data_IF_080683409932
#
_entry.id   IF_080683409932
#
_cell.length_a   1.000
_cell.length_b   1.000
_cell.length_c   1.000
_cell.angle_alpha   90.00
_cell.angle_beta   90.00
_cell.angle_gamma   90.00
#
_symmetry.space_group_name_H-M   'P 1'
#
loop_
_entity.id
_entity.type
_entity.pdbx_description
1 polymer ?
#
# COMPACT_ATOMS: atom_id res chain seq x y z
N UNK A 1 -0.58 15.94 16.04
CA UNK A 1 -1.13 14.97 14.95
C UNK A 1 -0.34 16.39 14.04
N UNK A 2 0.64 16.30 13.88
CA UNK A 2 1.20 16.88 12.70
C UNK A 2 0.58 16.40 11.32
N UNK A 3 -0.42 17.98 10.82
CA UNK A 3 -1.34 17.09 9.46
C UNK A 3 0.04 17.70 8.17
N UNK A 4 0.69 16.46 8.30
CA UNK A 4 1.21 16.61 6.88
C UNK A 4 1.14 18.13 5.38
N UNK A 5 1.95 18.66 5.66
CA UNK A 5 1.54 20.35 5.20
C UNK A 5 0.78 20.29 3.88
N UNK A 6 0.99 19.08 3.42
CA UNK A 6 -0.16 19.14 1.74
C UNK A 6 -1.68 18.85 2.19
N UNK A 7 -2.10 18.04 3.50
CA UNK A 7 -3.19 17.69 3.84
C UNK A 7 -3.66 18.93 4.29
N UNK A 8 -3.16 19.59 5.22
CA UNK A 8 -3.30 20.81 5.74
C UNK A 8 -3.91 21.69 4.88
N UNK A 9 -2.63 22.27 4.08
CA UNK A 9 -3.27 23.20 2.91
C UNK A 9 -4.76 22.93 2.22
N UNK A 10 -4.62 22.00 2.02
CA UNK A 10 -6.16 21.35 1.06
C UNK A 10 -6.92 21.59 2.19
N UNK A 11 -7.28 21.25 3.49
CA UNK A 11 -7.98 21.11 4.10
C UNK A 11 -8.55 22.82 4.39
N UNK A 12 -7.76 23.72 4.56
CA UNK A 12 -7.82 25.21 4.75
C UNK A 12 -8.29 25.53 3.11
N UNK A 13 -7.80 25.61 1.95
CA UNK A 13 -8.33 25.77 0.46
C UNK A 13 -9.76 25.60 0.42
N UNK A 14 -9.92 23.96 1.03
CA UNK A 14 -11.78 23.90 0.79
C UNK A 14 -12.30 24.72 1.89
N UNK A 15 -11.92 24.36 2.84
CA UNK A 15 -12.92 25.48 3.64
C UNK A 15 -12.66 27.17 3.51
N UNK A 16 -11.66 27.37 3.16
CA UNK A 16 -11.61 28.61 2.18
C UNK A 16 -12.79 28.75 1.22
N UNK A 17 -12.88 28.17 0.32
CA UNK A 17 -13.61 27.71 -0.48
C UNK A 17 -15.23 28.16 -0.23
N UNK A 18 -15.30 26.73 0.56
CA UNK A 18 -17.40 27.11 1.47
C UNK A 18 -17.70 28.21 2.26
N UNK A 19 -16.07 28.68 2.80
CA UNK A 19 -17.06 29.95 3.20
C UNK A 19 -17.03 31.45 2.20
N UNK A 20 -16.09 31.55 1.30
CA UNK A 20 -16.05 32.85 0.39
C UNK A 20 -16.98 32.42 -0.67
N UNK A 21 -17.17 31.52 -1.37
CA UNK A 21 -18.23 31.66 -2.14
C UNK A 21 -20.14 32.07 -1.86
N UNK A 22 -20.62 31.88 -0.40
CA UNK A 22 -21.52 31.93 0.23
C UNK A 22 -21.45 33.39 0.33
N UNK A 23 -20.44 34.08 0.54
CA UNK A 23 -20.59 35.35 1.18
C UNK A 23 -20.19 36.38 -0.03
N UNK A 24 -19.62 36.37 -1.31
CA UNK A 24 -20.37 36.43 -2.54
C UNK A 24 -21.44 36.47 -2.64
N UNK A 25 -22.54 35.62 -3.05
CA UNK A 25 -23.59 35.35 -3.10
C UNK A 25 -24.91 35.96 -2.45
N UNK A 26 -24.15 36.17 -0.80
CA UNK A 26 -24.99 36.93 0.51
C UNK A 26 -25.63 38.17 -0.04
N UNK A 27 -24.73 39.91 -0.81
CA UNK A 27 -25.59 40.65 -1.01
C UNK A 27 -26.84 40.21 -1.48
N UNK A 28 -26.66 39.74 -2.92
CA UNK A 28 -27.81 39.73 -3.72
C UNK A 28 -29.07 38.82 -3.35
N UNK A 29 -28.86 38.27 -1.86
CA UNK A 29 -29.35 37.23 -1.24
C UNK A 29 -30.24 36.94 -0.43
N UNK A 30 -30.61 38.44 -0.08
CA UNK A 30 -30.84 39.51 1.51
C UNK A 30 -32.28 39.78 1.00
N UNK A 31 -32.67 38.90 1.48
CA UNK A 31 -34.20 38.68 1.44
C UNK A 31 -35.23 37.33 1.38
N UNK A 32 -34.30 36.40 0.88
CA UNK A 32 -34.65 34.78 0.66
C UNK A 32 -35.44 34.30 2.45
N UNK A 33 -36.61 33.73 1.99
CA UNK A 33 -37.31 33.24 2.94
C UNK A 33 -36.30 32.14 3.94
N UNK A 34 -35.93 32.30 5.44
CA UNK A 34 -34.98 31.78 5.94
C UNK A 34 -35.52 30.62 6.50
N UNK A 35 -35.10 29.36 6.02
CA UNK A 35 -35.66 27.97 6.59
C UNK A 35 -35.50 28.36 7.95
N UNK A 36 -36.04 27.70 9.08
CA UNK A 36 -35.97 27.61 10.40
C UNK A 36 -35.62 25.81 10.46
N UNK A 37 -34.20 26.02 10.59
CA UNK A 37 -34.01 24.18 10.95
C UNK A 37 -34.46 23.88 11.90
N UNK A 38 -35.50 22.93 12.01
CA UNK A 38 -36.06 21.79 12.85
C UNK A 38 -34.77 21.01 12.94
N UNK A 39 -34.83 20.32 14.51
CA UNK A 39 -34.20 18.98 14.91
C UNK A 39 -33.92 18.00 13.81
N UNK A 40 -35.37 17.96 12.70
CA UNK A 40 -35.34 16.96 11.78
C UNK A 40 -34.39 17.14 11.07
N UNK A 41 -33.61 18.14 10.72
CA UNK A 41 -33.19 18.67 9.48
C UNK A 41 -31.08 18.12 9.93
N UNK A 42 -31.31 18.26 11.03
CA UNK A 42 -29.56 18.04 11.72
C UNK A 42 -29.87 16.51 11.64
N UNK A 43 -30.73 15.72 11.80
CA UNK A 43 -30.75 14.01 11.87
C UNK A 43 -30.75 13.44 10.50
N UNK A 44 -30.82 14.17 9.44
CA UNK A 44 -30.86 13.69 7.76
C UNK A 44 -29.85 14.45 7.65
N UNK A 45 -29.00 15.25 7.96
CA UNK A 45 -27.37 15.52 7.62
C UNK A 45 -26.40 14.51 8.18
N UNK A 46 -27.02 14.06 9.56
CA UNK A 46 -26.09 13.05 9.81
C UNK A 46 -25.97 12.04 9.16
N UNK A 47 -27.28 11.38 8.88
CA UNK A 47 -27.60 10.58 8.07
C UNK A 47 -26.74 10.64 6.38
N UNK A 48 -26.96 11.43 5.88
CA UNK A 48 -26.43 11.79 4.47
C UNK A 48 -25.11 11.56 5.16
N UNK A 49 -24.12 12.41 6.03
CA UNK A 49 -22.42 12.56 6.25
C UNK A 49 -22.15 11.11 6.04
N UNK A 50 -23.35 10.09 7.11
CA UNK A 50 -22.80 8.12 6.80
C UNK A 50 -23.00 8.21 5.82
N UNK A 51 -23.55 8.49 5.09
CA UNK A 51 -23.62 8.31 3.59
C UNK A 51 -22.26 7.90 2.78
N UNK A 52 -22.10 9.50 2.55
CA UNK A 52 -21.15 9.79 1.58
C UNK A 52 -19.67 9.23 2.30
N UNK A 53 -19.44 8.89 3.60
CA UNK A 53 -17.97 8.72 4.47
C UNK A 53 -18.52 7.27 4.02
N UNK A 54 -19.35 6.24 4.16
CA UNK A 54 -19.76 5.02 3.68
C UNK A 54 -19.30 4.63 2.59
N UNK A 55 -19.28 5.95 1.15
CA UNK A 55 -18.93 5.68 -0.06
C UNK A 55 -17.55 5.78 -0.02
N UNK A 56 -16.67 6.38 0.47
CA UNK A 56 -15.24 6.59 1.00
C UNK A 56 -14.71 5.59 1.35
N UNK A 57 -15.29 4.93 2.29
CA UNK A 57 -14.96 3.60 3.06
C UNK A 57 -15.99 2.69 3.20
N UNK A 58 -16.02 1.75 2.19
CA UNK A 58 -17.03 0.60 2.11
C UNK A 58 -16.97 -0.74 3.58
N UNK A 59 -15.31 -0.49 4.13
CA UNK A 59 -15.46 -1.28 5.40
C UNK A 59 -15.25 -0.62 6.71
N UNK A 60 -15.77 0.69 6.92
CA UNK A 60 -16.15 1.08 8.49
C UNK A 60 -17.22 0.57 9.34
N UNK A 61 -17.06 0.28 10.51
CA UNK A 61 -17.29 -0.22 11.28
C UNK A 61 -18.83 1.00 11.51
N UNK A 62 -20.22 1.08 11.98
CA UNK A 62 -21.27 1.93 12.29
C UNK A 62 -20.86 2.75 13.28
N UNK A 63 -19.96 2.70 14.03
CA UNK A 63 -19.60 3.19 15.67
C UNK A 63 -18.70 4.56 14.69
N UNK A 64 -17.19 4.14 13.95
CA UNK A 64 -17.09 4.71 12.76
C UNK A 64 -17.44 5.86 11.94
N UNK A 65 -18.24 5.25 11.32
CA UNK A 65 -19.60 5.92 10.45
C UNK A 65 -19.75 7.17 11.46
N UNK A 66 -20.55 6.99 12.63
CA UNK A 66 -21.23 7.68 13.34
C UNK A 66 -20.45 9.24 14.14
N UNK A 67 -18.80 8.24 14.53
CA UNK A 67 -18.11 9.30 14.90
C UNK A 67 -17.31 9.95 13.94
N UNK A 68 -17.61 9.59 12.50
CA UNK A 68 -17.20 10.63 11.22
C UNK A 68 -18.15 11.65 11.04
N UNK A 69 -19.35 11.21 10.83
CA UNK A 69 -20.51 12.04 10.66
C UNK A 69 -20.86 13.18 11.82
N UNK A 70 -20.67 12.80 13.15
CA UNK A 70 -20.68 13.54 14.21
C UNK A 70 -19.32 14.63 14.19
N UNK A 71 -18.32 14.12 13.66
CA UNK A 71 -16.98 15.24 13.29
C UNK A 71 -17.39 16.29 12.01
N UNK A 72 -17.85 15.82 11.40
CA UNK A 72 -18.11 16.56 9.87
C UNK A 72 -19.41 17.50 10.13
N UNK A 73 -20.08 17.07 10.92
CA UNK A 73 -21.32 18.26 11.01
C UNK A 73 -20.39 19.19 12.76
N UNK A 74 -19.75 18.85 13.39
CA UNK A 74 -19.29 19.61 14.38
C UNK A 74 -18.37 20.31 13.43
N UNK A 75 -17.54 19.86 12.48
CA UNK A 75 -16.91 20.95 11.80
C UNK A 75 -17.87 22.30 10.10
N UNK A 76 -18.36 21.00 10.29
CA UNK A 76 -19.97 22.57 9.46
C UNK A 76 -20.43 23.55 10.32
N UNK A 77 -20.58 23.35 11.56
CA UNK A 77 -20.74 24.59 12.52
C UNK A 77 -19.71 24.91 12.83
N UNK A 78 -18.58 24.96 12.80
CA UNK A 78 -17.45 25.82 12.86
C UNK A 78 -17.54 26.86 11.48
N UNK A 79 -17.31 25.82 10.19
CA UNK A 79 -17.44 26.99 9.01
C UNK A 79 -18.78 28.32 8.98
N UNK A 80 -19.77 26.90 9.70
CA UNK A 80 -20.83 28.24 9.44
C UNK A 80 -20.90 29.51 10.87
N UNK A 81 -20.28 29.07 12.04
CA UNK A 81 -19.88 30.39 12.80
C UNK A 81 -18.61 31.16 12.67
N UNK A 82 -17.95 30.55 11.36
CA UNK A 82 -17.10 31.75 11.08
C UNK A 82 -17.56 32.76 10.26
N UNK A 83 -18.39 31.76 8.98
CA UNK A 83 -19.00 32.72 7.73
C UNK A 83 -19.92 33.56 8.64
N UNK A 84 -20.53 33.62 9.46
CA UNK A 84 -21.40 34.03 10.46
C UNK A 84 -20.50 35.79 11.20
N UNK A 85 -19.74 35.12 11.67
CA UNK A 85 -18.17 36.50 12.23
C UNK A 85 -17.83 37.18 11.05
N UNK A 86 -17.86 36.99 9.73
CA UNK A 86 -17.14 37.13 9.01
C UNK A 86 -18.54 37.98 8.54
N UNK A 87 -19.57 37.91 7.83
CA UNK A 87 -20.78 38.62 7.80
C UNK A 87 -21.21 39.63 8.90
N UNK A 88 -20.95 39.00 10.16
CA UNK A 88 -21.32 40.51 10.99
C UNK A 88 -19.91 41.82 10.99
N UNK A 89 -18.68 41.24 10.53
CA UNK A 89 -18.04 42.39 10.54
C UNK A 89 -18.01 42.86 8.92
N UNK A 90 -18.19 42.28 7.82
CA UNK A 90 -18.54 42.95 6.94
C UNK A 90 -20.06 43.90 5.98
N UNK A 91 -20.54 43.09 6.60
CA UNK A 91 -21.79 43.77 6.68
C UNK A 91 -22.53 44.68 7.64
N UNK A 92 -21.96 44.97 8.69
CA UNK A 92 -22.20 45.15 10.17
C UNK A 92 -23.67 44.48 10.16
N UNK A 93 -24.22 43.91 10.50
CA UNK A 93 -25.13 43.19 10.72
C UNK A 93 -24.91 42.45 12.26
N UNK A 94 -26.13 42.62 13.26
CA UNK A 94 -26.19 42.81 14.26
C UNK A 94 -25.51 40.93 14.75
N UNK A 95 -24.42 40.65 15.67
CA UNK A 95 -23.85 39.41 15.42
C UNK A 95 -24.63 38.17 15.92
N UNK A 96 -26.01 38.41 16.56
CA UNK A 96 -26.89 37.18 16.94
C UNK A 96 -27.30 37.27 15.49
N UNK A 97 -27.88 37.59 14.77
CA UNK A 97 -28.34 37.68 13.45
C UNK A 97 -27.27 36.92 12.74
N UNK A 98 -26.09 37.50 12.84
CA UNK A 98 -24.81 37.39 11.56
C UNK A 98 -24.52 36.00 11.69
N UNK A 99 -24.60 35.42 13.02
CA UNK A 99 -24.20 34.20 13.52
C UNK A 99 -25.55 32.77 13.20
N UNK A 100 -26.46 33.07 13.68
CA UNK A 100 -28.17 32.56 13.25
C UNK A 100 -27.69 32.42 11.39
N UNK A 101 -27.67 33.60 10.62
CA UNK A 101 -27.29 33.43 9.41
C UNK A 101 -26.32 32.47 8.62
N UNK A 102 -25.29 32.78 9.16
CA UNK A 102 -23.77 31.97 9.23
C UNK A 102 -23.98 30.53 9.60
N UNK A 103 -24.80 29.70 10.64
CA UNK A 103 -24.88 28.66 11.20
C UNK A 103 -26.33 28.15 10.64
N UNK A 104 -27.26 28.42 10.43
CA UNK A 104 -28.35 27.77 11.08
C UNK A 104 -29.92 28.20 9.68
N UNK A 105 -29.45 29.64 9.41
CA UNK A 105 -30.50 30.03 8.67
C UNK A 105 -30.33 30.53 6.75
N UNK A 106 -29.01 30.81 6.38
CA UNK A 106 -28.31 31.27 4.98
C UNK A 106 -28.54 29.95 4.15
N UNK A 107 -29.58 29.45 3.49
CA UNK A 107 -29.87 28.21 2.83
C UNK A 107 -28.71 28.09 1.81
N UNK A 108 -28.35 28.62 1.07
CA UNK A 108 -27.19 28.83 -0.07
C UNK A 108 -25.66 28.28 0.79
N UNK A 109 -25.56 29.14 1.62
CA UNK A 109 -24.22 28.50 2.60
C UNK A 109 -24.49 27.11 3.37
N UNK A 110 -25.52 26.80 3.55
CA UNK A 110 -25.82 25.48 4.18
C UNK A 110 -25.97 24.57 3.90
N UNK A 111 -26.64 24.69 2.33
CA UNK A 111 -26.21 23.53 1.13
C UNK A 111 -24.67 23.05 0.48
N UNK A 112 -24.20 24.41 0.74
CA UNK A 112 -23.08 24.30 -0.20
C UNK A 112 -21.87 23.68 1.31
N UNK A 113 -21.85 24.20 2.44
CA UNK A 113 -21.32 23.32 3.38
C UNK A 113 -21.77 21.79 3.63
N UNK A 114 -22.83 21.42 3.59
CA UNK A 114 -23.15 19.95 3.84
C UNK A 114 -22.58 19.30 2.53
N UNK A 115 -22.78 19.54 1.56
CA UNK A 115 -22.31 19.20 0.50
C UNK A 115 -20.89 19.12 0.56
N UNK A 116 -19.97 19.84 0.60
CA UNK A 116 -18.36 19.95 0.60
C UNK A 116 -17.80 19.81 1.92
N UNK A 117 -18.25 19.37 3.51
CA UNK A 117 -17.86 19.45 4.15
C UNK A 117 -17.30 17.65 4.48
N UNK A 118 -17.61 16.86 3.62
CA UNK A 118 -17.12 15.69 3.89
C UNK A 118 -15.85 15.59 3.19
N UNK A 119 -15.75 16.23 2.06
CA UNK A 119 -14.73 16.13 0.93
C UNK A 119 -13.48 17.02 2.04
N UNK A 120 -13.95 17.87 2.29
CA UNK A 120 -13.11 18.85 3.06
C UNK A 120 -12.21 17.95 4.42
N UNK A 121 -12.95 17.35 5.10
CA UNK A 121 -13.02 16.52 6.29
C UNK A 121 -12.20 15.46 6.13
N UNK A 122 -12.29 14.97 4.62
CA UNK A 122 -11.99 14.03 4.52
C UNK A 122 -10.18 13.12 4.75
N UNK A 123 -9.29 14.16 4.91
CA UNK A 123 -8.05 13.44 4.91
C UNK A 123 -7.97 13.85 6.42
N UNK A 124 -8.53 14.35 7.52
CA UNK A 124 -8.57 14.06 9.10
C UNK A 124 -9.32 13.19 9.41
N UNK A 125 -10.42 12.54 8.51
CA UNK A 125 -11.12 11.18 9.18
C UNK A 125 -10.27 10.16 8.71
N UNK A 126 -9.29 10.11 7.54
CA UNK A 126 -8.84 9.29 7.35
C UNK A 126 -7.57 9.03 8.39
N UNK A 127 -6.71 10.04 8.88
CA UNK A 127 -6.07 10.02 9.83
C UNK A 127 -6.05 9.82 11.23
N UNK A 128 -7.64 9.80 11.68
CA UNK A 128 -7.81 9.49 12.93
C UNK A 128 -8.40 7.64 12.39
N UNK A 129 -8.80 7.32 11.96
CA UNK A 129 -9.31 6.12 11.75
C UNK A 129 -8.60 4.89 11.28
N UNK A 130 -7.27 5.66 10.07
CA UNK A 130 -6.08 4.85 9.77
C UNK A 130 -5.22 4.91 10.76
N UNK A 131 -5.52 4.92 11.80
CA UNK A 131 -4.32 4.64 12.67
C UNK A 131 -3.84 3.52 13.31
N UNK A 132 -4.71 2.68 13.02
CA UNK A 132 -4.85 1.04 13.77
C UNK A 132 -4.20 0.24 12.87
N UNK A 133 -4.25 0.79 11.07
CA UNK A 133 -3.93 -0.07 10.26
C UNK A 133 -1.93 0.09 10.37
N UNK A 134 -1.99 1.47 10.55
CA UNK A 134 -0.44 1.50 10.73
C UNK A 134 0.29 1.34 12.29
N UNK A 135 -0.06 1.23 13.31
CA UNK A 135 -0.17 0.24 14.49
C UNK A 135 0.22 -0.83 14.60
N UNK A 136 -1.33 -1.32 13.71
CA UNK A 136 -0.65 -2.83 13.59
C UNK A 136 0.78 -3.69 13.13
N UNK A 137 1.08 -2.84 11.66
CA UNK A 137 2.30 -3.37 11.36
C UNK A 137 3.27 -3.02 12.32
N UNK A 138 3.18 -1.63 13.39
CA UNK A 138 4.69 -1.62 14.12
C UNK A 138 4.60 -3.41 15.20
N UNK A 139 3.26 -3.25 15.78
CA UNK A 139 2.89 -4.37 17.05
C UNK A 139 3.77 -5.89 16.57
N UNK A 140 3.28 -6.01 15.12
CA UNK A 140 3.95 -7.27 14.75
C UNK A 140 5.53 -7.38 14.68
N UNK A 141 6.18 -6.14 14.45
CA UNK A 141 7.55 -6.16 14.03
C UNK A 141 7.97 -6.27 15.39
N UNK A 142 7.63 -5.92 16.99
CA UNK A 142 8.34 -6.40 17.75
C UNK A 142 7.60 -7.32 18.90
N UNK A 143 6.77 -8.59 18.95
CA UNK A 143 6.95 -9.77 18.41
C UNK A 143 7.39 -10.92 18.22
N UNK A 144 7.87 -10.36 17.00
CA UNK A 144 8.72 -11.85 16.33
C UNK A 144 10.13 -11.09 16.83
N UNK A 145 10.75 -10.15 17.71
CA UNK A 145 11.80 -9.71 18.24
C UNK A 145 12.05 -11.10 19.57
N UNK A 146 10.75 -11.07 20.16
CA UNK A 146 10.52 -11.31 21.67
C UNK A 146 10.79 -13.30 21.31
N UNK A 147 10.14 -13.58 20.67
CA UNK A 147 9.70 -15.21 20.28
C UNK A 147 10.75 -16.12 19.88
N UNK A 148 11.93 -15.52 19.32
CA UNK A 148 12.64 -15.83 18.04
C UNK A 148 12.84 -17.93 18.76
N UNK A 149 12.45 -18.72 18.29
CA UNK A 149 12.95 -20.00 19.08
C UNK A 149 14.10 -20.28 18.66
N UNK A 150 15.20 -20.40 19.68
CA UNK A 150 16.78 -20.64 19.72
C UNK A 150 16.71 -22.70 18.96
N UNK A 151 16.58 -22.34 18.19
CA UNK A 151 16.59 -23.69 17.42
C UNK A 151 17.73 -24.81 17.61
N UNK A 152 17.65 -25.35 18.75
CA UNK A 152 18.60 -26.94 18.91
C UNK A 152 18.08 -27.91 17.25
N UNK A 153 19.27 -28.21 17.01
CA UNK A 153 19.74 -28.99 15.83
C UNK A 153 18.67 -29.76 15.44
N UNK A 154 17.51 -30.12 15.09
CA UNK A 154 16.84 -31.52 15.05
C UNK A 154 16.90 -32.38 13.44
N UNK A 155 17.61 -32.97 13.43
CA UNK A 155 18.19 -33.91 12.56
C UNK A 155 16.46 -34.38 11.63
N UNK A 156 16.70 -34.34 9.90
CA UNK A 156 15.85 -34.12 9.08
C UNK A 156 15.87 -35.97 9.45
N UNK A 157 14.29 -36.06 9.69
CA UNK A 157 13.56 -37.76 9.16
C UNK A 157 12.83 -37.57 7.78
N UNK A 158 13.08 -38.84 7.23
CA UNK A 158 12.64 -39.03 5.70
C UNK A 158 11.59 -39.51 5.56
N UNK A 159 10.08 -38.34 5.67
CA UNK A 159 8.97 -38.45 5.23
C UNK A 159 8.75 -39.11 4.31
N UNK A 160 7.98 -40.23 3.85
CA UNK A 160 7.11 -40.01 2.70
C UNK A 160 5.93 -39.92 2.32
N UNK A 161 5.44 -39.60 1.78
CA UNK A 161 3.44 -38.87 1.54
C UNK A 161 3.03 -39.11 0.18
N UNK A 162 2.28 -40.71 0.33
CA UNK A 162 1.97 -40.60 -1.22
C UNK A 162 0.70 -39.22 -1.41
N UNK A 163 0.70 -38.89 -2.71
CA UNK A 163 -0.29 -37.56 -3.43
C UNK A 163 -1.36 -38.45 -3.94
N UNK A 164 -2.76 -38.14 -3.28
CA UNK A 164 -4.16 -38.78 -3.75
C UNK A 164 -4.58 -36.88 -4.48
N UNK A 165 -5.35 -37.39 -5.54
CA UNK A 165 -5.69 -36.18 -6.17
C UNK A 165 -7.03 -35.88 -5.90
N UNK A 166 -7.18 -34.47 -6.17
CA UNK A 166 -8.94 -34.23 -5.55
C UNK A 166 -9.48 -33.08 -6.81
N UNK A 167 -10.79 -33.75 -7.11
CA UNK A 167 -10.91 -32.71 -8.76
C UNK A 167 -11.66 -31.74 -8.66
N UNK A 168 -11.29 -31.18 -9.13
CA UNK A 168 -12.02 -30.08 -10.61
C UNK A 168 -12.96 -28.79 -9.87
N UNK A 169 -12.78 -27.62 -9.93
CA UNK A 169 -13.46 -26.47 -10.14
C UNK A 169 -12.85 -26.06 -10.98
N UNK A 170 -13.53 -25.47 -12.31
CA UNK A 170 -13.63 -24.83 -13.62
C UNK A 170 -13.05 -23.32 -13.26
N UNK A 171 -12.16 -23.10 -13.73
CA UNK A 171 -12.43 -22.05 -14.52
C UNK A 171 -10.96 -21.43 -15.85
N UNK A 172 -11.14 -21.42 -17.16
CA UNK A 172 -10.17 -21.87 -18.09
C UNK A 172 -9.29 -20.57 -18.09
N UNK A 173 -8.42 -20.72 -17.32
CA UNK A 173 -7.33 -20.26 -17.60
C UNK A 173 -6.83 -20.19 -18.98
N UNK A 174 -6.18 -19.96 -19.55
CA UNK A 174 -5.08 -19.81 -20.91
C UNK A 174 -4.44 -21.09 -21.08
N UNK A 175 -4.74 -22.04 -21.32
CA UNK A 175 -3.58 -23.09 -21.43
C UNK A 175 -2.79 -22.97 -22.58
N UNK A 176 -1.45 -22.42 -22.19
CA UNK A 176 -0.75 -22.60 -23.06
C UNK A 176 0.42 -23.58 -22.97
N UNK A 177 -0.37 -24.52 -24.50
CA UNK A 177 0.12 -25.82 -24.36
C UNK A 177 1.71 -25.70 -24.15
N UNK A 178 2.33 -26.62 -23.23
CA UNK A 178 3.59 -26.51 -23.00
C UNK A 178 4.24 -27.81 -23.72
N UNK A 179 4.62 -27.33 -25.05
CA UNK A 179 5.64 -27.93 -25.51
C UNK A 179 7.21 -27.15 -24.76
N UNK A 180 7.75 -28.61 -24.02
CA UNK A 180 8.92 -28.27 -23.86
C UNK A 180 9.93 -28.41 -24.43
N UNK A 181 10.36 -27.43 -25.78
CA UNK A 181 11.65 -27.81 -26.58
C UNK A 181 12.76 -27.64 -25.42
N UNK A 182 13.53 -28.09 -26.42
CA UNK A 182 14.90 -28.56 -25.83
C UNK A 182 15.83 -27.33 -25.39
N UNK A 183 15.69 -26.30 -25.56
CA UNK A 183 16.38 -25.50 -25.66
C UNK A 183 16.21 -23.96 -24.95
N UNK A 184 15.19 -24.54 -23.68
CA UNK A 184 14.96 -23.06 -22.97
C UNK A 184 15.90 -22.85 -21.81
N UNK A 185 16.24 -21.42 -21.81
CA UNK A 185 17.30 -20.85 -21.45
C UNK A 185 16.86 -21.37 -19.22
N UNK A 186 17.95 -21.67 -18.44
CA UNK A 186 17.88 -21.93 -17.48
C UNK A 186 17.05 -20.67 -16.49
N UNK A 187 17.15 -19.10 -16.68
CA UNK A 187 16.47 -18.16 -16.62
C UNK A 187 15.28 -18.04 -16.52
N UNK A 188 14.42 -18.73 -17.75
CA UNK A 188 13.54 -18.42 -18.18
C UNK A 188 12.22 -20.12 -17.59
N UNK A 189 13.02 -21.28 -17.61
CA UNK A 189 12.88 -22.33 -16.69
C UNK A 189 12.84 -21.85 -15.51
N UNK A 190 13.21 -21.41 -15.03
CA UNK A 190 13.28 -21.05 -13.32
C UNK A 190 11.97 -19.54 -13.02
N UNK A 191 11.84 -18.58 -13.74
CA UNK A 191 10.95 -17.96 -13.67
C UNK A 191 9.09 -18.63 -14.14
N UNK A 192 9.28 -19.86 -15.35
CA UNK A 192 8.36 -20.43 -15.60
C UNK A 192 7.87 -21.11 -13.96
N UNK A 193 8.53 -22.13 -13.20
CA UNK A 193 8.53 -23.18 -12.53
C UNK A 193 7.80 -22.17 -11.65
N UNK A 194 8.45 -20.96 -11.27
CA UNK A 194 7.73 -20.20 -9.72
C UNK A 194 6.46 -19.63 -10.51
N UNK A 195 5.97 -19.43 -11.90
CA UNK A 195 4.88 -18.89 -12.59
C UNK A 195 3.49 -20.36 -12.58
N UNK A 196 3.77 -21.47 -12.01
CA UNK A 196 3.11 -22.32 -12.25
C UNK A 196 2.23 -21.69 -11.00
N UNK A 197 2.92 -21.51 -10.12
CA UNK A 197 2.51 -20.98 -9.00
C UNK A 197 1.04 -20.54 -8.94
N UNK A 198 -0.21 -20.68 -7.93
CA UNK A 198 -0.87 -19.37 -7.94
C UNK A 198 -1.14 -18.35 -7.39
N UNK A 199 -0.10 -18.42 -6.52
CA UNK A 199 -0.03 -16.75 -5.94
C UNK A 199 1.10 -16.04 -6.29
N UNK A 200 1.76 -16.39 -7.38
CA UNK A 200 2.64 -15.91 -8.09
C UNK A 200 2.36 -14.74 -9.01
N UNK A 201 2.37 -13.52 -9.00
CA UNK A 201 1.63 -12.48 -10.07
C UNK A 201 3.47 -12.02 -11.05
N UNK A 202 4.14 -12.19 -10.29
CA UNK A 202 5.78 -11.57 -10.90
C UNK A 202 6.61 -12.59 -10.37
N UNK A 203 7.48 -13.07 -11.26
CA UNK A 203 8.55 -13.21 -11.32
C UNK A 203 9.72 -12.95 -12.12
N UNK A 204 10.83 -12.49 -11.81
CA UNK A 204 11.79 -11.93 -12.53
C UNK A 204 13.29 -12.18 -12.28
N UNK A 205 13.86 -12.59 -13.18
CA UNK A 205 15.94 -12.84 -12.70
C UNK A 205 15.74 -11.33 -13.57
N UNK A 206 16.80 -10.54 -12.27
CA UNK A 206 17.30 -9.57 -12.42
C UNK A 206 19.18 -9.25 -12.69
N UNK A 207 19.67 -8.54 -13.20
CA UNK A 207 21.09 -8.51 -12.92
C UNK A 207 21.60 -7.74 -12.63
N UNK A 208 23.12 -7.08 -12.14
CA UNK A 208 23.20 -6.09 -11.30
C UNK A 208 23.24 -4.99 -11.53
N UNK A 209 22.57 -4.62 -12.83
CA UNK A 209 22.11 -2.87 -13.52
C UNK A 209 20.92 -2.87 -13.07
N UNK A 210 20.14 -4.07 -12.93
CA UNK A 210 18.55 -4.06 -12.75
C UNK A 210 17.67 -3.88 -14.04
N UNK A 211 18.35 -4.76 -14.54
CA UNK A 211 18.46 -5.06 -16.34
C UNK A 211 17.36 -6.58 -16.24
N UNK A 212 16.22 -6.47 -16.51
CA UNK A 212 15.31 -8.20 -16.54
C UNK A 212 16.28 -9.09 -17.48
N UNK A 213 16.52 -9.99 -16.71
CA UNK A 213 17.08 -11.15 -17.99
C UNK A 213 15.95 -12.14 -18.43
N UNK A 214 14.89 -12.09 -17.57
CA UNK A 214 14.05 -13.19 -18.09
C UNK A 214 12.86 -12.87 -17.06
N UNK A 215 11.56 -13.01 -17.20
CA UNK A 215 10.29 -12.86 -16.40
C UNK A 215 9.22 -13.54 -17.00
N UNK A 216 8.54 -13.84 -15.55
CA UNK A 216 6.91 -14.20 -15.64
C UNK A 216 6.13 -13.38 -15.21
N UNK A 217 4.33 -13.35 -15.59
CA UNK A 217 3.96 -12.20 -15.03
C UNK A 217 2.71 -13.13 -15.60
N UNK A 218 1.37 -12.43 -14.57
CA UNK A 218 0.06 -12.53 -14.44
C UNK A 218 -0.46 -11.71 -14.12
N UNK A 219 -1.49 -11.17 -15.22
CA UNK A 219 -2.48 -10.43 -15.34
C UNK A 219 -2.02 -8.61 -15.55
N UNK A 220 -1.57 -7.59 -15.10
CA UNK A 220 -1.10 -6.23 -15.68
C UNK A 220 -0.09 -5.84 -14.54
N UNK A 221 0.59 -6.99 -14.03
CA UNK A 221 1.67 -6.62 -13.74
C UNK A 221 3.22 -6.06 -14.35
N UNK A 222 3.66 -5.46 -14.37
CA UNK A 222 5.00 -4.84 -15.96
C UNK A 222 6.14 -5.49 -14.88
N UNK A 223 6.63 -6.75 -14.91
CA UNK A 223 8.10 -7.32 -14.48
C UNK A 223 9.13 -5.62 -14.55
N UNK A 224 8.78 -4.63 -15.46
CA UNK A 224 10.56 -3.83 -15.87
C UNK A 224 9.90 -2.45 -14.87
N UNK A 225 9.08 -2.20 -14.63
CA UNK A 225 8.18 -1.54 -13.13
C UNK A 225 9.21 -1.88 -12.07
N UNK A 226 8.93 -3.28 -11.44
CA UNK A 226 9.73 -3.40 -10.16
C UNK A 226 10.98 -4.16 -10.34
N UNK A 227 11.52 -4.48 -11.55
CA UNK A 227 13.12 -4.86 -11.27
C UNK A 227 14.09 -3.89 -10.98
N UNK A 228 14.02 -2.61 -11.03
CA UNK A 228 14.75 -1.34 -10.10
C UNK A 228 14.76 -1.75 -9.09
N UNK A 229 13.69 -2.32 -8.26
CA UNK A 229 13.39 -2.34 -6.81
C UNK A 229 14.40 -2.91 -6.42
N UNK A 230 15.49 -3.91 -6.83
CA UNK A 230 16.15 -5.27 -6.20
C UNK A 230 17.10 -4.15 -5.92
N UNK A 231 17.68 -3.72 -6.48
CA UNK A 231 18.82 -2.40 -6.39
C UNK A 231 18.33 -1.78 -5.50
N UNK A 232 16.99 -0.97 -4.86
CA UNK A 232 17.19 0.01 -4.26
C UNK A 232 17.43 -1.11 -2.96
N UNK A 233 16.64 -2.03 -3.08
CA UNK A 233 16.78 -3.27 -1.33
C UNK A 233 18.03 -3.41 -1.09
N UNK A 234 18.96 -3.53 -2.34
CA UNK A 234 20.41 -4.39 -2.19
C UNK A 234 21.27 -3.05 -1.41
N UNK A 235 20.62 -1.91 -2.10
CA UNK A 235 22.00 -0.11 -1.29
C UNK A 235 21.44 0.06 -0.36
N UNK A 236 20.05 -0.07 0.24
CA UNK A 236 19.33 0.10 1.35
C UNK A 236 20.13 -0.91 2.54
N UNK A 237 19.66 -1.80 1.87
CA UNK A 237 20.61 -3.64 3.26
C UNK A 237 21.96 -3.04 3.20
N UNK A 238 22.75 -2.76 2.25
CA UNK A 238 24.24 -2.75 2.51
C UNK A 238 24.16 -1.89 3.68
N UNK A 239 24.07 -0.78 3.17
CA UNK A 239 24.28 0.49 4.05
C UNK A 239 23.71 0.21 6.10
N UNK A 240 22.73 -0.48 5.82
CA UNK A 240 21.95 -0.95 7.21
C UNK A 240 23.34 -2.37 7.87
N UNK A 241 23.62 -3.28 6.72
CA UNK A 241 24.58 -3.92 7.41
C UNK A 241 26.35 -3.38 7.99
N UNK A 242 26.72 -2.26 6.97
CA UNK A 242 27.90 -1.62 7.54
C UNK A 242 27.49 -1.05 8.65
N UNK A 243 26.09 -0.62 9.00
CA UNK A 243 26.31 -0.10 10.28
C UNK A 243 26.20 -0.56 11.57
N UNK A 244 25.93 -1.87 11.27
CA UNK A 244 25.55 -3.12 12.25
C UNK A 244 27.13 -4.06 12.57
N UNK A 245 27.90 -3.55 11.51
CA UNK A 245 29.39 -3.77 11.66
C UNK A 245 29.48 -5.78 10.67
N UNK A 246 28.36 -6.41 10.71
CA UNK A 246 28.03 -7.65 9.96
C UNK A 246 28.48 -7.15 7.98
N UNK A 247 29.52 -7.87 8.22
CA UNK A 247 29.76 -8.25 6.39
C UNK A 247 29.69 -9.41 5.79
N UNK A 248 28.54 -8.63 5.15
CA UNK A 248 27.34 -9.69 4.62
C UNK A 248 26.68 -9.03 3.74
N UNK A 249 26.67 -9.72 2.50
CA UNK A 249 25.38 -9.60 0.94
C UNK A 249 23.95 -10.59 1.84
N UNK A 250 23.41 -9.68 2.49
CA UNK A 250 21.59 -10.18 2.29
C UNK A 250 21.70 -11.63 1.19
N UNK A 251 21.42 -12.45 1.67
CA UNK A 251 20.71 -13.81 0.36
C UNK A 251 19.79 -13.92 0.20
N UNK A 252 18.44 -13.37 0.96
CA UNK A 252 17.38 -13.27 0.59
C UNK A 252 16.97 -11.98 1.85
N UNK A 253 15.86 -11.40 0.99
CA UNK A 253 14.82 -10.05 1.57
C UNK A 253 12.99 -10.57 1.37
N UNK A 254 12.06 -10.36 2.00
CA UNK A 254 10.91 -10.44 2.19
C UNK A 254 10.31 -9.30 2.67
N UNK A 255 9.75 -8.61 2.48
CA UNK A 255 8.43 -7.42 2.39
C UNK A 255 6.82 -8.11 2.10
N UNK A 256 6.31 -7.96 3.24
CA UNK A 256 4.99 -8.12 2.99
C UNK A 256 4.25 -6.67 3.19
N UNK A 257 3.42 -6.32 2.27
CA UNK A 257 2.58 -5.15 2.31
C UNK A 257 0.78 -6.03 1.27
N UNK A 258 0.56 -5.65 2.99
CA UNK A 258 -1.31 -5.95 2.65
C UNK A 258 -1.25 -7.66 2.77
N UNK A 259 -2.19 -7.64 1.14
CA UNK A 259 -2.02 -9.34 0.89
C UNK A 259 -0.95 -9.54 -0.06
N UNK A 260 0.10 -8.76 -0.25
CA UNK A 260 0.61 -9.00 -0.93
C UNK A 260 2.53 -9.13 -0.45
N UNK A 261 3.53 -10.45 -0.98
CA UNK A 261 4.31 -10.32 -0.76
C UNK A 261 5.56 -10.41 -1.92
N UNK A 262 6.54 -9.56 -1.48
CA UNK A 262 7.33 -9.21 -2.36
C UNK A 262 8.61 -10.07 -1.52
N UNK A 263 9.18 -10.87 -2.46
CA UNK A 263 10.56 -11.63 -2.00
C UNK A 263 11.84 -11.37 -2.81
N UNK A 264 13.02 -10.70 -2.75
CA UNK A 264 14.32 -10.92 -3.57
C UNK A 264 15.43 -11.70 -3.00
N UNK A 265 15.52 -12.67 -3.59
CA UNK A 265 16.61 -13.77 -3.38
C UNK A 265 17.80 -13.01 -4.17
N UNK A 266 18.92 -13.09 -3.69
CA UNK A 266 20.47 -12.94 -4.45
C UNK A 266 20.79 -14.91 -4.54
N UNK A 267 21.49 -14.41 -6.32
CA UNK A 267 22.87 -15.48 -6.76
C UNK A 267 24.06 -14.47 -6.57
N UNK A 268 24.92 -14.44 -6.58
CA UNK A 268 25.97 -13.94 -6.76
C UNK A 268 26.21 -12.72 -7.48
N UNK A 269 25.80 -13.20 -9.13
CA UNK A 269 25.65 -12.11 -9.86
C UNK A 269 23.99 -11.61 -10.44
N UNK A 270 23.07 -12.23 -9.70
CA UNK A 270 21.26 -12.23 -10.01
C UNK A 270 20.93 -12.00 -9.30
N UNK A 271 19.79 -11.49 -9.40
CA UNK A 271 18.76 -11.17 -8.44
C UNK A 271 17.41 -11.70 -9.15
N UNK A 272 16.82 -12.58 -7.69
CA UNK A 272 15.50 -13.37 -8.52
C UNK A 272 14.31 -12.39 -7.64
N UNK A 273 13.72 -12.22 -8.13
CA UNK A 273 12.60 -11.03 -7.20
C UNK A 273 11.49 -12.08 -7.73
N UNK A 274 10.56 -12.17 -7.03
CA UNK A 274 9.07 -12.75 -7.01
C UNK A 274 7.96 -11.82 -5.61
N UNK A 275 7.18 -11.82 -6.73
CA UNK A 275 5.87 -10.90 -6.55
C UNK A 275 4.64 -11.95 -6.20
N UNK A 276 3.73 -12.42 -5.23
CA UNK A 276 3.09 -13.04 -5.32
C UNK A 276 1.93 -12.82 -3.50
N UNK A 277 1.12 -13.50 -3.94
CA UNK A 277 -0.03 -13.40 -2.73
C UNK A 277 0.45 -13.59 -1.18
N UNK A 278 0.20 -12.81 0.09
CA UNK A 278 0.87 -13.42 1.49
C UNK A 278 -0.05 -14.31 2.14
N UNK A 279 -1.45 -14.57 1.60
CA UNK A 279 -2.07 -15.72 2.56
C UNK A 279 -2.21 -16.71 1.13
N UNK A 280 -1.34 -17.24 0.54
CA UNK A 280 -1.30 -18.48 -0.15
C UNK A 280 0.01 -18.76 -0.22
N UNK A 281 0.49 -19.75 1.10
CA UNK A 281 1.55 -21.09 0.92
C UNK A 281 2.68 -21.08 1.53
N UNK A 282 2.99 -21.40 2.64
CA UNK A 282 4.73 -21.75 2.79
C UNK A 282 5.54 -22.08 1.98
N UNK A 283 4.48 -23.25 0.96
CA UNK A 283 5.59 -24.23 -0.30
C UNK A 283 6.20 -23.14 -1.14
N UNK A 284 5.93 -21.96 -1.47
CA UNK A 284 6.60 -20.61 -1.95
C UNK A 284 7.67 -20.59 -1.80
N UNK A 285 8.02 -20.93 -0.41
CA UNK A 285 9.64 -20.27 0.09
C UNK A 285 10.58 -21.55 -0.47
N UNK A 286 9.73 -22.85 -0.66
CA UNK A 286 11.04 -24.08 -0.79
C UNK A 286 10.56 -23.68 -2.22
N UNK A 287 9.67 -23.46 -3.48
CA UNK A 287 9.95 -23.31 -5.10
C UNK A 287 10.95 -21.95 -5.33
N UNK A 288 10.82 -21.22 -4.55
CA UNK A 288 12.05 -20.16 -4.64
C UNK A 288 13.72 -20.07 -4.76
N UNK A 289 13.96 -21.37 -3.48
CA UNK A 289 14.98 -21.71 -3.22
C UNK A 289 15.61 -23.00 -4.47
N UNK A 290 14.41 -23.55 -5.11
CA UNK A 290 15.07 -24.36 -6.42
C UNK A 290 15.08 -24.02 -7.57
N UNK A 291 14.17 -22.46 -7.66
CA UNK A 291 14.35 -21.65 -9.03
C UNK A 291 15.93 -21.02 -8.63
N UNK A 292 16.56 -20.72 -7.41
CA UNK A 292 17.40 -20.18 -7.30
C UNK A 292 18.68 -21.44 -7.36
N UNK A 293 18.62 -22.23 -7.41
CA UNK A 293 18.87 -23.54 -7.80
C UNK A 293 19.34 -23.79 -9.51
N UNK A 294 18.11 -23.86 -9.77
CA UNK A 294 18.13 -23.82 -11.64
C UNK A 294 18.81 -22.85 -11.75
N UNK A 295 18.81 -21.68 -11.45
CA UNK A 295 19.46 -19.88 -11.83
C UNK A 295 20.92 -20.36 -11.44
N UNK A 296 21.18 -20.93 -10.38
CA UNK A 296 22.72 -21.41 -10.17
C UNK A 296 23.71 -22.47 -11.13
N UNK A 297 22.84 -23.42 -11.41
CA UNK A 297 23.42 -24.38 -12.37
C UNK A 297 23.47 -24.17 -13.64
N UNK A 298 22.35 -23.49 -14.20
CA UNK A 298 22.53 -22.90 -15.64
C UNK A 298 23.90 -22.06 -15.35
N UNK A 299 23.63 -21.12 -14.34
CA UNK A 299 25.29 -19.95 -15.04
C UNK A 299 26.18 -20.84 -14.87
N UNK A 300 26.81 -21.72 -14.06
CA UNK A 300 28.16 -22.79 -13.51
C UNK A 300 27.80 -23.51 -14.85
N UNK A 301 27.03 -24.13 -15.57
CA UNK A 301 27.10 -24.83 -16.85
C UNK A 301 27.13 -23.81 -17.88
N UNK A 302 26.95 -22.53 -18.11
CA UNK A 302 27.10 -21.69 -19.38
C UNK A 302 28.12 -21.12 -19.31
N UNK A 303 28.44 -20.26 -18.23
CA UNK A 303 29.53 -19.27 -17.98
C UNK A 303 30.88 -19.56 -16.64
N UNK A 304 30.44 -20.64 -16.24
CA UNK A 304 31.69 -21.52 -15.45
C UNK A 304 33.25 -21.38 -16.25
N UNK A 305 32.99 -21.06 -17.22
CA UNK A 305 34.67 -21.40 -18.01
C UNK A 305 34.81 -19.82 -18.46
N UNK A 306 34.11 -18.90 -18.44
CA UNK A 306 34.46 -17.63 -17.69
C UNK A 306 34.80 -16.79 -16.31
N UNK A 307 34.67 -17.45 -15.29
CA UNK A 307 35.10 -17.26 -14.15
C UNK A 307 36.63 -17.80 -14.14
N UNK A 308 37.44 -16.66 -14.21
CA UNK A 308 39.20 -16.88 -13.68
C UNK A 308 39.40 -17.86 -12.61
N UNK A 309 40.18 -18.92 -12.74
CA UNK A 309 40.10 -20.14 -12.14
C UNK A 309 41.15 -19.31 -10.83
N UNK A 310 40.51 -19.19 -10.04
CA UNK A 310 41.31 -18.74 -8.97
C UNK A 310 42.45 -19.22 -8.02
N UNK A 311 42.75 -20.47 -8.93
CA UNK A 311 44.12 -20.73 -8.27
C UNK A 311 45.37 -20.36 -9.03
N UNK A 312 45.09 -19.72 -10.32
CA UNK A 312 46.18 -19.11 -10.70
C UNK A 312 46.89 -17.98 -10.10
N UNK A 313 46.16 -17.29 -9.63
CA UNK A 313 46.45 -16.19 -9.19
C UNK A 313 47.31 -16.07 -7.45
N UNK A 314 47.03 -17.45 -7.09
CA UNK A 314 47.89 -17.57 -6.08
C UNK A 314 48.84 -17.98 -6.52
N UNK A 315 49.34 -18.31 -7.22
CA UNK A 315 50.69 -18.92 -7.26
C UNK A 315 52.01 -17.63 -8.03
N UNK A 316 51.41 -16.64 -8.36
CA UNK A 316 52.13 -15.83 -9.14
C UNK A 316 52.08 -14.49 -7.81
N UNK A 317 51.38 -14.14 -7.01
CA UNK A 317 51.53 -13.35 -6.40
C UNK A 317 52.80 -13.62 -4.87
N UNK A 318 53.55 -14.58 -5.07
CA UNK A 318 54.35 -15.12 -4.02
C UNK A 318 56.01 -15.11 -4.87
N UNK A 319 56.31 -14.48 -5.64
CA UNK A 319 57.78 -14.12 -6.30
C UNK A 319 57.52 -13.07 -6.30
#
# INVERSE_FOLDING_TARGET
MELTGKNGLWVLLMSSLLIVIPMVIFPARLGMSLATGSFVYSAIEIGFYGIVLFLFRPRTTLLQLLQGAGLTFLYRIILGTVLGVLIALMYNVGFTVALTLGVSRYLPAILLQIAGAPFAIRPIYMAIIGGDVEKRKHYIKEYRTANAPRSEAVRPQKARHDFRPSPAADSPAPKSDISIGSDINGFERAVRYLGEHHAVMVAAVIDLEGLTVAAYRRGNFDPAIWAPLSLMFDSSHRQILDRTGESGQPTRFDLTFGTRRLTVARTNEFDLMVLANHEEDDLLGIRITQALDIIRKYRSERYGHLQPSGTEEKYVSNT
#
